data_IF_925670347567
#
_entry.id   IF_925670347567
#
_cell.length_a   1.000
_cell.length_b   1.000
_cell.length_c   1.000
_cell.angle_alpha   90.00
_cell.angle_beta   90.00
_cell.angle_gamma   90.00
#
_symmetry.space_group_name_H-M   'P 1'
#
loop_
_entity.id
_entity.type
_entity.pdbx_description
1 polymer ?
#
# COMPACT_ATOMS: atom_id res chain seq x y z
N UNK A 1 12.18 8.60 -1.33
CA UNK A 1 13.58 7.78 -1.85
C UNK A 1 14.51 7.08 -1.13
N UNK A 2 13.92 6.11 -0.96
CA UNK A 2 14.66 5.38 0.06
C UNK A 2 14.67 3.80 -0.68
N UNK A 3 15.46 3.94 -2.09
CA UNK A 3 15.66 2.53 -2.99
C UNK A 3 16.70 2.54 -2.55
N UNK A 4 17.62 3.02 -1.88
CA UNK A 4 19.30 2.71 -1.34
C UNK A 4 18.97 1.42 0.06
N UNK A 5 17.87 1.86 0.59
CA UNK A 5 17.36 0.62 1.66
C UNK A 5 16.60 -0.40 1.23
N UNK A 6 15.86 -0.14 0.16
CA UNK A 6 15.01 -1.72 -0.32
C UNK A 6 16.31 -2.26 -1.21
N UNK A 7 17.00 -1.92 -1.86
CA UNK A 7 18.23 -2.50 -2.73
C UNK A 7 19.39 -3.34 -1.54
N UNK A 8 19.31 -2.39 -0.26
CA UNK A 8 20.43 -2.88 0.86
C UNK A 8 19.35 -4.26 1.46
N UNK A 9 18.51 -4.46 1.18
CA UNK A 9 17.88 -5.16 1.96
C UNK A 9 17.54 -6.74 0.96
N UNK A 10 17.36 -6.13 -0.29
CA UNK A 10 17.26 -7.02 -1.66
C UNK A 10 15.87 -7.55 -1.78
N UNK A 11 14.74 -6.30 -1.69
CA UNK A 11 13.62 -6.64 -1.87
C UNK A 11 13.02 -5.47 -3.36
N UNK A 12 14.14 -5.93 -4.37
CA UNK A 12 13.76 -5.73 -5.68
C UNK A 12 13.73 -7.07 -6.54
N UNK A 13 13.39 -8.05 -5.64
CA UNK A 13 13.52 -9.19 -6.63
C UNK A 13 11.80 -9.65 -6.71
N UNK A 14 11.14 -10.69 -7.51
CA UNK A 14 10.36 -11.74 -7.22
C UNK A 14 10.35 -12.40 -6.40
N UNK A 15 11.60 -13.38 -6.69
CA UNK A 15 11.69 -14.56 -5.82
C UNK A 15 11.78 -14.24 -4.23
N UNK A 16 10.27 -14.71 -3.75
CA UNK A 16 10.39 -14.59 -2.21
C UNK A 16 10.58 -16.13 -1.49
N UNK A 17 10.96 -16.50 -0.39
CA UNK A 17 10.92 -15.74 0.15
C UNK A 17 12.65 -15.25 0.31
N UNK A 18 13.29 -14.44 0.49
CA UNK A 18 14.56 -14.25 0.47
C UNK A 18 14.97 -14.50 1.83
N UNK A 19 16.07 -16.02 1.43
CA UNK A 19 16.88 -16.54 2.50
C UNK A 19 17.93 -16.06 3.25
N UNK A 20 18.28 -15.47 4.14
CA UNK A 20 19.22 -15.21 4.79
C UNK A 20 18.46 -13.72 6.32
N UNK A 21 20.24 -13.38 6.86
CA UNK A 21 20.53 -12.78 7.85
C UNK A 21 19.91 -11.22 7.36
N UNK A 22 19.08 -10.07 8.51
CA UNK A 22 19.05 -9.34 7.98
C UNK A 22 20.53 -8.36 7.35
N UNK A 23 20.34 -7.07 6.49
CA UNK A 23 21.61 -6.29 6.43
C UNK A 23 22.17 -6.05 8.01
N UNK A 24 23.46 -5.94 7.73
CA UNK A 24 24.51 -5.16 9.02
C UNK A 24 23.87 -3.84 9.35
N UNK A 25 23.58 -3.41 10.28
CA UNK A 25 22.68 -1.79 11.35
C UNK A 25 23.52 -1.26 10.46
N UNK A 26 25.43 -1.38 10.42
CA UNK A 26 26.01 0.02 10.23
C UNK A 26 25.89 0.48 8.72
N UNK A 27 25.41 -0.48 7.91
CA UNK A 27 24.81 -0.15 6.44
C UNK A 27 23.80 0.46 6.26
N UNK A 28 22.58 0.39 6.89
CA UNK A 28 21.54 0.99 7.15
C UNK A 28 21.53 2.09 8.01
N UNK A 29 22.68 2.27 9.09
CA UNK A 29 22.42 4.00 9.47
C UNK A 29 23.02 4.58 8.77
N UNK A 30 24.77 3.90 7.55
CA UNK A 30 25.05 4.58 6.93
C UNK A 30 24.19 5.68 5.97
N UNK A 31 23.32 5.20 5.21
CA UNK A 31 22.63 5.29 4.38
C UNK A 31 21.07 6.21 4.79
N UNK A 32 21.17 6.15 6.04
CA UNK A 32 20.06 7.28 6.73
C UNK A 32 21.03 8.20 7.18
N UNK A 33 21.73 8.28 7.62
CA UNK A 33 22.82 9.24 8.14
C UNK A 33 22.82 9.95 6.72
N UNK A 34 22.62 9.85 5.41
CA UNK A 34 23.00 10.31 4.45
C UNK A 34 21.75 11.14 3.71
N UNK A 35 20.65 10.94 4.67
CA UNK A 35 19.05 11.63 4.23
C UNK A 35 18.47 11.86 3.31
N UNK A 36 18.67 10.48 2.20
CA UNK A 36 18.06 10.96 1.27
C UNK A 36 16.59 11.29 1.27
N UNK A 37 16.17 12.66 0.59
CA UNK A 37 14.86 12.33 0.55
C UNK A 37 13.76 13.00 -1.09
N UNK A 38 12.36 12.73 -1.19
CA UNK A 38 12.21 13.28 -2.30
C UNK A 38 12.06 15.03 -1.94
N UNK A 39 12.63 15.12 -1.33
CA UNK A 39 12.48 17.13 -1.02
C UNK A 39 13.91 17.68 -2.26
N UNK A 40 14.83 16.20 -1.99
CA UNK A 40 16.19 16.87 -2.49
C UNK A 40 15.87 16.58 -4.46
N UNK A 41 14.74 16.13 -4.82
CA UNK A 41 14.46 16.20 -6.28
C UNK A 41 13.82 17.51 -6.41
N UNK A 42 14.65 17.57 -8.10
CA UNK A 42 14.14 18.98 -8.50
C UNK A 42 13.72 17.92 -10.51
N UNK A 43 12.67 18.30 -10.56
CA UNK A 43 12.24 18.37 -12.31
C UNK A 43 12.03 19.76 -12.58
N UNK A 44 12.95 19.71 -13.85
CA UNK A 44 12.46 20.63 -14.96
C UNK A 44 12.59 19.98 -16.48
N UNK A 45 10.93 20.03 -17.27
CA UNK A 45 10.69 19.62 -18.10
C UNK A 45 10.71 17.75 -17.50
N UNK A 46 11.30 17.30 -18.32
CA UNK A 46 11.81 16.01 -18.91
C UNK A 46 12.86 15.41 -17.72
N UNK A 47 13.43 16.47 -16.99
CA UNK A 47 15.66 16.24 -16.51
C UNK A 47 13.97 15.95 -15.06
N UNK A 48 14.78 14.81 -14.16
CA UNK A 48 14.79 15.19 -13.20
C UNK A 48 16.32 14.76 -12.39
N UNK A 49 16.30 15.59 -11.06
CA UNK A 49 17.62 16.09 -11.17
C UNK A 49 17.70 16.12 -9.39
N UNK A 50 19.60 15.58 -8.85
CA UNK A 50 19.22 15.49 -7.25
C UNK A 50 20.42 16.12 -7.06
N UNK A 51 21.02 17.03 -6.04
CA UNK A 51 22.17 16.77 -5.49
C UNK A 51 22.39 15.96 -4.28
N UNK A 52 21.68 15.64 -4.00
CA UNK A 52 21.81 14.20 -2.98
C UNK A 52 22.20 13.51 -3.35
N UNK A 53 23.48 12.93 -3.39
CA UNK A 53 23.63 11.42 -4.45
C UNK A 53 23.82 10.28 -3.97
N UNK A 54 23.36 9.99 -2.35
CA UNK A 54 22.41 8.86 -1.35
C UNK A 54 20.80 8.97 -2.35
N UNK A 55 20.21 9.65 -3.04
CA UNK A 55 19.00 9.86 -3.11
C UNK A 55 18.69 8.68 -4.64
N UNK A 56 18.14 7.59 -4.30
CA UNK A 56 18.09 6.21 -5.16
C UNK A 56 16.14 6.49 -5.01
N UNK A 57 15.65 6.33 -6.05
CA UNK A 57 14.19 5.91 -6.24
C UNK A 57 13.63 4.41 -6.29
N UNK A 58 12.68 4.46 -6.04
CA UNK A 58 11.69 2.69 -5.89
C UNK A 58 10.73 3.30 -5.89
N UNK A 59 9.63 2.60 -6.74
CA UNK A 59 8.67 2.93 -7.01
C UNK A 59 7.72 1.57 -6.94
N UNK A 60 8.01 0.75 -5.84
CA UNK A 60 7.07 -0.48 -5.32
C UNK A 60 6.04 -0.15 -4.67
N UNK A 61 6.06 0.88 -4.42
CA UNK A 61 4.39 1.15 -3.21
C UNK A 61 3.84 2.52 -4.20
N UNK A 62 4.02 2.10 -5.69
CA UNK A 62 3.59 3.71 -6.36
C UNK A 62 2.96 2.96 -7.51
N UNK A 63 4.04 2.50 -8.39
CA UNK A 63 3.98 2.08 -10.11
C UNK A 63 2.83 0.90 -10.03
N UNK A 64 1.83 0.16 -9.44
CA UNK A 64 0.99 -0.66 -9.74
C UNK A 64 -0.35 0.14 -9.82
N UNK A 65 -0.45 0.67 -8.85
CA UNK A 65 -1.59 2.38 -8.97
C UNK A 65 -1.30 2.70 -10.27
N UNK A 66 0.02 3.44 -10.87
CA UNK A 66 -0.02 4.15 -11.77
C UNK A 66 -0.56 3.20 -12.91
N UNK A 67 0.31 2.18 -13.07
CA UNK A 67 -0.15 1.21 -14.55
C UNK A 67 -1.48 0.73 -14.21
N UNK A 68 -2.19 0.71 -13.35
CA UNK A 68 -3.60 0.19 -13.29
C UNK A 68 -4.44 1.72 -14.18
N UNK A 69 -3.94 2.96 -13.41
CA UNK A 69 -4.94 4.28 -13.87
C UNK A 69 -4.71 3.83 -15.61
N UNK A 70 -3.21 3.75 -15.93
CA UNK A 70 -3.08 4.03 -17.57
C UNK A 70 -3.80 3.24 -18.18
N UNK A 71 -4.19 1.71 -17.79
CA UNK A 71 -5.00 0.81 -18.60
C UNK A 71 -6.44 1.28 -18.65
N UNK A 72 -6.93 1.64 -17.27
CA UNK A 72 -8.43 2.09 -17.22
C UNK A 72 -8.13 3.52 -18.48
N UNK A 73 -7.43 4.41 -18.19
CA UNK A 73 -7.59 5.49 -19.23
C UNK A 73 -7.50 5.18 -20.78
N UNK A 74 -6.71 4.14 -20.97
CA UNK A 74 -6.70 3.44 -22.61
C UNK A 74 -7.96 2.93 -22.85
N UNK A 75 -8.10 2.04 -21.96
CA UNK A 75 -9.79 1.38 -22.55
C UNK A 75 -10.61 2.24 -22.38
N UNK A 76 -11.01 3.35 -21.35
CA UNK A 76 -12.00 4.02 -21.83
C UNK A 76 -11.59 5.04 -22.72
N UNK A 77 -10.44 5.58 -23.59
CA UNK A 77 -10.56 5.99 -24.56
C UNK A 77 -10.48 5.41 -25.97
N UNK A 78 -11.04 4.06 -25.66
CA UNK A 78 -10.87 2.76 -26.90
C UNK A 78 -12.97 2.62 -26.86
N UNK A 79 -13.39 3.33 -25.45
CA UNK A 79 -14.72 3.10 -25.47
C UNK A 79 -15.31 2.70 -24.64
N UNK A 80 -14.82 1.65 -23.99
CA UNK A 80 -14.75 0.91 -22.65
C UNK A 80 -15.19 1.66 -21.66
N UNK A 81 -16.29 0.96 -21.72
CA UNK A 81 -16.94 2.20 -20.27
C UNK A 81 -17.26 1.15 -19.00
N UNK A 82 -16.50 -0.08 -19.00
CA UNK A 82 -17.26 -1.07 -18.09
C UNK A 82 -15.82 -1.74 -18.01
N UNK A 83 -15.29 -2.16 -17.05
CA UNK A 83 -13.79 -2.53 -17.07
C UNK A 83 -13.40 -2.73 -15.37
N UNK A 84 -12.15 -4.07 -15.17
CA UNK A 84 -11.87 -4.16 -14.26
C UNK A 84 -10.37 -4.20 -14.44
N UNK A 85 -9.79 -3.83 -13.79
CA UNK A 85 -7.88 -4.30 -13.89
C UNK A 85 -7.24 -4.33 -12.49
N UNK A 86 -7.05 -5.73 -12.63
CA UNK A 86 -6.11 -6.29 -11.71
C UNK A 86 -4.68 -6.35 -11.41
N UNK A 87 -3.74 -5.93 -10.54
CA UNK A 87 -2.41 -6.17 -10.80
C UNK A 87 -1.70 -6.56 -9.32
N UNK A 88 -1.27 -8.31 -9.07
CA UNK A 88 -1.12 -8.64 -7.94
C UNK A 88 -2.04 -8.85 -6.50
N UNK A 89 -3.61 -7.96 -7.07
CA UNK A 89 -4.38 -7.96 -6.22
C UNK A 89 -5.03 -6.76 -5.53
N UNK A 90 -4.29 -5.78 -6.32
CA UNK A 90 -4.97 -4.50 -6.09
C UNK A 90 -5.21 -4.48 -7.44
N UNK A 91 -5.99 -3.28 -7.55
CA UNK A 91 -7.49 -3.34 -8.30
C UNK A 91 -8.12 -1.58 -8.97
N UNK A 92 -8.41 -1.51 -9.70
CA UNK A 92 -9.47 -0.33 -10.30
C UNK A 92 -10.38 -0.83 -11.09
N UNK A 93 -11.48 -0.46 -10.87
CA UNK A 93 -12.67 -0.70 -11.50
C UNK A 93 -13.57 0.81 -12.17
N UNK A 94 -14.00 0.83 -13.48
CA UNK A 94 -14.73 1.98 -13.77
C UNK A 94 -16.03 1.38 -14.05
N UNK A 95 -17.01 1.85 -14.32
CA UNK A 95 -18.73 1.28 -14.51
C UNK A 95 -19.06 0.07 -13.40
N UNK A 96 -20.24 -0.89 -14.20
CA UNK A 96 -20.35 -2.07 -13.81
C UNK A 96 -20.26 -3.26 -14.08
N UNK A 97 -20.44 -3.99 -13.50
CA UNK A 97 -20.18 -5.78 -14.36
C UNK A 97 -22.06 -6.28 -14.59
N UNK A 98 -22.12 -5.97 -16.13
CA UNK A 98 -23.17 -5.89 -16.50
C UNK A 98 -24.32 -5.14 -15.84
N UNK A 99 -25.49 -5.53 -15.04
CA UNK A 99 -26.76 -4.70 -14.32
C UNK A 99 -25.89 -4.75 -12.86
N UNK A 100 -24.90 -4.95 -12.36
CA UNK A 100 -24.59 -4.43 -10.64
C UNK A 100 -23.22 -4.10 -10.49
N UNK A 101 -22.65 -3.62 -9.80
CA UNK A 101 -21.57 -2.97 -9.13
C UNK A 101 -20.28 -4.18 -9.04
N UNK A 102 -19.32 -3.64 -9.88
CA UNK A 102 -18.02 -4.83 -9.70
C UNK A 102 -17.79 -5.14 -7.68
N UNK A 103 -17.42 -6.54 -7.61
CA UNK A 103 -17.67 -6.85 -6.46
C UNK A 103 -15.82 -7.17 -6.34
N UNK A 104 -15.27 -6.70 -4.94
CA UNK A 104 -13.76 -6.91 -4.58
C UNK A 104 -14.04 -7.73 -3.31
N UNK A 105 -12.98 -8.94 -3.32
CA UNK A 105 -13.05 -9.29 -2.37
C UNK A 105 -11.20 -8.63 -1.53
N UNK A 106 -11.36 -8.37 -0.04
CA UNK A 106 -10.76 -8.04 0.59
C UNK A 106 -10.04 -9.04 1.51
N UNK A 107 -8.80 -9.27 1.08
CA UNK A 107 -8.19 -10.26 1.76
C UNK A 107 -7.54 -10.40 3.18
N UNK A 108 -7.52 -12.01 3.79
CA UNK A 108 -7.02 -12.24 5.02
C UNK A 108 -5.63 -12.26 5.08
N UNK A 109 -4.72 -11.67 5.92
CA UNK A 109 -3.40 -12.05 5.89
C UNK A 109 -3.43 -13.97 6.60
N UNK A 110 -2.53 -14.56 5.57
CA UNK A 110 -2.38 -16.19 5.91
C UNK A 110 -3.80 -16.71 5.40
N UNK A 111 -4.55 -15.96 4.24
CA UNK A 111 -5.30 -16.36 3.98
C UNK A 111 -7.04 -16.59 3.78
N UNK A 112 -7.77 -16.44 2.86
CA UNK A 112 -9.04 -16.27 2.71
C UNK A 112 -9.77 -14.76 2.63
N UNK A 113 -10.78 -14.74 2.69
CA UNK A 113 -11.10 -13.50 2.24
C UNK A 113 -11.91 -12.88 4.12
N UNK A 114 -12.02 -11.47 4.45
CA UNK A 114 -12.32 -10.71 5.80
C UNK A 114 -13.82 -10.16 5.28
N UNK A 115 -13.91 -9.82 4.01
CA UNK A 115 -15.25 -9.05 3.42
C UNK A 115 -15.25 -8.78 1.59
N UNK A 116 -16.04 -8.10 1.55
CA UNK A 116 -16.49 -7.90 0.02
C UNK A 116 -16.64 -6.75 -0.22
N UNK A 117 -16.42 -5.83 -1.22
CA UNK A 117 -17.12 -4.16 -1.45
C UNK A 117 -17.43 -4.03 -2.74
N UNK A 118 -18.67 -3.51 -2.62
CA UNK A 118 -18.83 -2.87 -3.83
C UNK A 118 -18.02 -1.60 -4.82
N UNK A 119 -18.09 -1.45 -5.52
CA UNK A 119 -17.25 -0.18 -6.40
C UNK A 119 -18.15 0.54 -7.01
N UNK A 120 -18.54 1.69 -7.17
CA UNK A 120 -18.96 2.91 -7.68
C UNK A 120 -18.33 3.87 -8.82
N UNK A 121 -19.13 3.68 -10.10
CA UNK A 121 -17.95 4.35 -10.92
C UNK A 121 -16.93 4.24 -11.04
N UNK A 122 -15.75 5.24 -10.95
CA UNK A 122 -14.32 4.62 -11.35
C UNK A 122 -13.83 4.87 -9.66
N UNK A 123 -13.14 3.45 -9.46
CA UNK A 123 -12.71 3.42 -7.69
C UNK A 123 -11.75 2.40 -7.89
N UNK A 124 -10.51 2.87 -7.20
CA UNK A 124 -9.32 2.23 -6.63
C UNK A 124 -9.61 1.38 -5.45
N UNK A 125 -9.28 0.30 -5.32
CA UNK A 125 -9.00 -0.56 -4.55
C UNK A 125 -7.37 -1.69 -3.89
N UNK A 126 -7.06 -1.00 -3.18
CA UNK A 126 -5.44 -1.70 -2.96
C UNK A 126 -5.22 -1.83 -1.82
N UNK A 127 -4.53 -2.58 -1.51
CA UNK A 127 -4.12 -3.58 -0.44
C UNK A 127 -2.74 -3.92 -0.24
N UNK A 128 -2.06 -2.99 0.85
CA UNK A 128 -0.57 -3.17 1.43
C UNK A 128 -0.68 -4.34 2.56
N UNK A 129 0.46 -4.96 2.56
CA UNK A 129 0.21 -5.80 3.80
C UNK A 129 2.06 -6.54 3.54
N UNK A 130 2.30 -6.81 4.57
CA UNK A 130 3.59 -7.50 5.15
C UNK A 130 3.57 -9.00 5.06
N UNK A 131 2.79 -9.50 4.80
CA UNK A 131 2.59 -11.52 4.57
C UNK A 131 3.30 -11.73 2.99
N UNK A 132 2.82 -10.96 2.34
CA UNK A 132 3.39 -11.88 0.71
C UNK A 132 4.76 -11.63 0.73
N UNK A 133 5.44 -10.59 0.89
CA UNK A 133 7.02 -10.31 0.67
C UNK A 133 7.70 -9.72 2.01
N UNK A 134 8.81 -10.66 1.97
CA UNK A 134 9.53 -10.71 3.15
C UNK A 134 11.01 -12.11 3.17
N UNK A 135 11.78 -10.90 3.78
CA UNK A 135 13.34 -12.06 3.99
C UNK A 135 13.34 -12.74 5.50
N UNK A 136 13.63 -13.80 5.02
CA UNK A 136 13.96 -14.58 6.74
C UNK A 136 14.82 -15.47 6.95
N UNK A 137 15.17 -15.39 8.25
CA UNK A 137 16.14 -15.91 9.14
C UNK A 137 16.18 -17.32 9.83
N UNK A 138 16.67 -17.93 10.64
CA UNK A 138 16.37 -18.93 11.22
C UNK A 138 15.52 -18.75 12.68
N UNK A 139 15.48 -17.37 12.83
CA UNK A 139 15.05 -16.59 14.45
C UNK A 139 13.53 -15.72 13.40
N UNK A 140 13.54 -14.69 12.79
CA UNK A 140 12.54 -13.79 12.17
C UNK A 140 12.52 -13.78 10.51
N UNK A 141 11.15 -12.89 11.19
CA UNK A 141 10.69 -12.40 9.40
C UNK A 141 10.36 -11.23 9.10
N UNK A 142 11.11 -10.54 8.32
CA UNK A 142 11.38 -9.02 7.70
C UNK A 142 10.40 -9.11 6.37
N UNK A 143 9.43 -8.18 6.82
CA UNK A 143 8.81 -7.70 5.93
C UNK A 143 9.13 -6.73 4.93
N UNK A 144 8.63 -6.88 3.56
CA UNK A 144 9.31 -5.31 2.70
C UNK A 144 9.09 -3.97 2.62
N UNK A 145 7.81 -4.13 3.32
CA UNK A 145 7.95 -2.20 3.94
C UNK A 145 8.49 -2.08 5.42
N UNK A 146 9.30 -1.06 4.52
CA UNK A 146 10.42 -0.40 5.56
C UNK A 146 9.85 1.09 6.11
N UNK A 147 9.77 1.22 7.37
CA UNK A 147 9.67 2.06 8.14
C UNK A 147 11.29 3.56 7.21
N UNK A 148 10.95 4.36 6.58
CA UNK A 148 12.06 5.38 6.12
C UNK A 148 12.87 6.02 7.62
N UNK A 149 12.34 6.09 8.81
CA UNK A 149 13.12 7.03 9.60
C UNK A 149 13.64 5.78 10.53
N UNK A 150 14.09 4.52 9.97
CA UNK A 150 14.41 3.64 10.93
C UNK A 150 15.37 2.64 9.75
N UNK A 151 14.80 2.67 8.79
CA UNK A 151 15.46 1.24 7.87
C UNK A 151 15.14 0.42 7.95
N UNK A 152 14.11 0.06 8.81
CA UNK A 152 13.77 -1.27 9.50
C UNK A 152 12.33 -1.89 8.87
N UNK A 153 12.02 -2.81 8.44
CA UNK A 153 10.86 -3.46 8.36
C UNK A 153 9.83 -2.64 9.37
N UNK A 154 8.74 -2.89 9.35
CA UNK A 154 7.21 -2.75 9.58
C UNK A 154 6.38 -3.56 9.92
N UNK A 155 5.67 -3.90 11.13
CA UNK A 155 4.95 -5.47 11.05
C UNK A 155 4.02 -5.19 12.38
N UNK A 156 3.84 -3.87 12.67
CA UNK A 156 2.79 -3.56 13.92
C UNK A 156 1.12 -3.72 12.98
N UNK A 157 0.89 -3.61 11.95
CA UNK A 157 0.32 -3.34 11.21
C UNK A 157 0.12 -4.87 10.12
N UNK A 158 -1.15 -5.64 9.60
CA UNK A 158 -0.33 -6.70 8.93
C UNK A 158 -1.42 -6.76 7.56
N UNK A 159 -2.21 -5.79 7.16
CA UNK A 159 -2.79 -4.83 6.09
C UNK A 159 -3.73 -3.65 6.34
N UNK A 160 -3.25 -2.95 5.26
CA UNK A 160 -4.40 -1.94 5.07
C UNK A 160 -4.85 -1.94 3.62
N UNK A 161 -6.10 -1.88 3.63
CA UNK A 161 -7.32 -1.67 1.98
C UNK A 161 -7.62 -0.52 2.05
N UNK A 162 -7.32 0.27 0.90
CA UNK A 162 -7.81 1.56 0.98
C UNK A 162 -8.82 1.89 -0.09
N UNK A 163 -9.74 2.51 -0.40
CA UNK A 163 -10.44 2.54 -1.38
C UNK A 163 -10.37 3.97 -1.81
N UNK A 164 -10.12 4.21 -3.26
CA UNK A 164 -9.75 6.31 -3.43
C UNK A 164 -10.48 6.06 -5.03
N UNK A 165 -10.16 7.41 -5.80
CA UNK A 165 -10.99 7.83 -7.29
C UNK A 165 -9.26 7.14 -8.12
N UNK A 166 -8.23 7.24 -7.45
CA UNK A 166 -7.26 7.17 -8.44
C UNK A 166 -6.12 5.92 -7.84
N UNK A 167 -5.57 4.58 -8.65
CA UNK A 167 -4.99 3.78 -8.54
C UNK A 167 -3.71 4.48 -7.77
N UNK A 168 -2.88 5.21 -8.16
CA UNK A 168 -1.78 6.00 -8.09
C UNK A 168 -1.69 6.33 -6.29
N UNK A 169 -2.83 7.19 -6.23
CA UNK A 169 -2.93 7.46 -5.05
C UNK A 169 -3.73 6.32 -3.69
N UNK A 170 -4.40 5.62 -4.03
CA UNK A 170 -4.76 4.34 -3.10
C UNK A 170 -3.23 3.36 -3.26
N UNK A 171 -2.30 3.25 -4.13
CA UNK A 171 -0.97 2.40 -3.43
C UNK A 171 -0.20 2.95 -2.66
N UNK A 172 0.07 4.21 -2.98
CA UNK A 172 0.87 5.13 -1.85
C UNK A 172 0.19 4.94 -0.56
N UNK A 173 -1.13 5.62 -0.41
CA UNK A 173 -1.59 5.70 0.78
C UNK A 173 -1.51 4.60 1.25
N UNK A 174 -2.29 3.39 0.89
CA UNK A 174 -2.26 2.13 1.78
C UNK A 174 -0.83 1.86 2.15
N UNK A 175 0.30 2.01 1.46
CA UNK A 175 1.95 1.78 2.31
C UNK A 175 2.21 2.73 2.90
N UNK A 176 1.62 3.98 3.24
CA UNK A 176 1.45 5.41 4.25
C UNK A 176 1.03 5.11 5.02
N UNK A 177 0.08 4.13 5.55
CA UNK A 177 -0.75 3.88 6.50
C UNK A 177 0.05 2.48 7.18
N UNK A 178 0.45 1.77 6.49
CA UNK A 178 1.44 0.32 7.11
C UNK A 178 2.37 1.39 7.55
N UNK A 179 2.74 1.94 6.97
CA UNK A 179 3.97 2.46 7.61
C UNK A 179 3.86 3.57 9.27
N UNK A 180 2.97 4.10 9.08
CA UNK A 180 2.48 5.04 10.21
C UNK A 180 2.22 4.07 11.49
N UNK A 181 1.55 3.10 10.82
CA UNK A 181 1.15 1.94 12.24
C UNK A 181 0.12 1.97 12.92
N UNK A 182 -0.23 1.47 14.39
CA UNK A 182 -1.28 1.23 14.73
C UNK A 182 -1.91 2.59 15.44
N UNK A 183 -0.41 3.20 15.83
CA UNK A 183 -0.74 4.76 16.79
C UNK A 183 -0.73 5.85 16.12
N UNK A 184 -0.40 6.29 14.36
CA UNK A 184 -0.36 7.40 13.84
C UNK A 184 -1.54 7.08 12.78
N UNK A 185 -2.05 6.24 11.89
CA UNK A 185 -2.51 5.67 11.14
C UNK A 185 -3.99 7.08 11.26
N UNK A 186 -4.50 7.35 12.13
CA UNK A 186 -5.52 7.65 12.72
C UNK A 186 -5.35 9.24 12.16
N UNK A 187 -4.13 10.04 12.37
CA UNK A 187 -3.94 11.15 12.28
C UNK A 187 -3.29 11.11 10.48
N UNK A 188 -2.88 10.40 9.83
CA UNK A 188 -1.87 10.04 8.44
C UNK A 188 -3.15 10.00 7.69
N UNK A 189 -4.24 9.20 8.01
CA UNK A 189 -5.69 9.54 7.03
C UNK A 189 -5.92 10.28 6.79
N UNK A 190 -7.06 11.31 7.60
CA UNK A 190 -7.38 12.47 7.12
C UNK A 190 -6.63 13.60 6.79
N UNK A 191 -4.79 13.75 7.30
CA UNK A 191 -4.36 14.62 6.18
C UNK A 191 -3.70 14.12 4.83
N UNK A 192 -4.07 12.98 4.80
CA UNK A 192 -4.12 12.65 3.05
C UNK A 192 -5.48 12.58 2.68
N UNK A 193 -6.51 12.78 3.49
CA UNK A 193 -7.65 13.28 2.46
C UNK A 193 -8.85 12.17 2.79
N UNK A 194 -8.17 10.64 3.21
CA UNK A 194 -8.93 9.35 3.11
C UNK A 194 -9.91 9.01 4.28
N UNK A 195 -11.40 8.54 3.71
CA UNK A 195 -12.33 8.59 4.16
C UNK A 195 -12.66 7.06 4.39
N UNK A 196 -12.24 5.98 3.33
CA UNK A 196 -12.43 4.79 3.59
C UNK A 196 -11.44 3.65 3.39
N UNK A 197 -11.01 3.40 4.93
CA UNK A 197 -9.58 2.32 5.29
C UNK A 197 -10.33 1.02 6.32
N UNK A 198 -10.19 -0.05 5.47
CA UNK A 198 -9.98 -0.89 6.88
C UNK A 198 -8.62 -1.29 7.16
N UNK A 199 -8.39 -1.98 7.79
CA UNK A 199 -6.71 -1.36 8.42
C UNK A 199 -7.14 -3.54 9.40
N UNK A 200 -6.06 -3.90 9.24
CA UNK A 200 -5.67 -5.10 10.19
C UNK A 200 -4.47 -5.09 10.81
N UNK A 201 -4.99 -5.11 12.10
CA UNK A 201 -3.47 -5.12 13.29
C UNK A 201 -2.62 -6.55 13.24
N UNK A 202 -1.40 -6.48 14.13
CA UNK A 202 -0.79 -8.03 13.98
C UNK A 202 -1.63 -9.00 14.58
N UNK A 203 -2.59 -8.41 15.03
CA UNK A 203 -3.00 -9.45 16.06
C UNK A 203 -4.38 -9.97 14.94
N UNK A 204 -4.43 -9.38 14.02
CA UNK A 204 -5.69 -10.18 13.30
C UNK A 204 -7.11 -9.43 13.53
N UNK A 205 -7.35 -8.41 14.57
CA UNK A 205 -8.52 -7.38 14.77
C UNK A 205 -8.06 -6.40 13.18
N UNK A 206 -9.82 -6.56 12.76
CA UNK A 206 -9.79 -5.25 12.07
C UNK A 206 -10.44 -4.19 12.48
N UNK A 207 -9.83 -2.89 11.74
CA UNK A 207 -10.42 -1.26 12.03
C UNK A 207 -10.93 -0.80 11.05
N UNK A 208 -12.30 -0.29 10.86
CA UNK A 208 -12.79 0.77 9.67
C UNK A 208 -13.30 1.66 10.25
N UNK A 209 -12.83 2.78 9.04
CA UNK A 209 -13.25 4.33 9.05
C UNK A 209 -15.06 3.87 9.12
N UNK A 210 -15.70 4.58 9.50
CA UNK A 210 -16.95 4.61 9.68
C UNK A 210 -17.68 4.73 7.64
N UNK A 211 -16.82 5.55 6.91
CA UNK A 211 -17.38 5.83 5.42
C UNK A 211 -17.03 4.01 4.50
N UNK A 212 -15.51 3.35 5.45
CA UNK A 212 -15.75 1.84 4.98
C UNK A 212 -16.68 0.85 5.63
N UNK A 213 -16.91 1.00 6.87
CA UNK A 213 -18.10 0.06 7.22
C UNK A 213 -19.46 0.11 6.82
N UNK A 214 -19.72 1.15 6.38
CA UNK A 214 -20.89 1.17 5.55
C UNK A 214 -21.01 0.79 4.34
N UNK A 215 -19.56 -0.11 3.65
CA UNK A 215 -19.75 0.03 2.54
C UNK A 215 -19.15 -1.74 2.34
N UNK A 216 -18.22 -2.62 3.57
CA UNK A 216 -17.84 -3.81 3.35
C UNK A 216 -19.21 -4.69 4.27
N UNK A 217 -19.13 -5.85 3.34
CA UNK A 217 -19.75 -7.15 3.76
C UNK A 217 -18.91 -7.58 4.21
N UNK A 218 -18.58 -7.64 5.35
CA UNK A 218 -17.35 -8.45 6.49
C UNK A 218 -18.17 -9.97 6.59
N UNK A 219 -17.24 -10.94 6.71
CA UNK A 219 -17.87 -12.35 6.38
C UNK A 219 -18.11 -12.93 8.44
N UNK A 220 -18.84 -13.94 8.46
CA UNK A 220 -19.45 -14.00 9.78
C UNK A 220 -18.21 -14.43 10.65
N UNK A 221 -17.94 -13.80 12.00
CA UNK A 221 -17.28 -14.31 12.99
C UNK A 221 -15.95 -13.35 12.87
N UNK A 222 -15.57 -12.32 12.07
CA UNK A 222 -14.82 -11.15 12.18
C UNK A 222 -14.93 -10.19 13.53
N UNK A 223 -14.15 -10.28 14.31
CA UNK A 223 -13.87 -9.43 15.15
C UNK A 223 -13.55 -7.63 13.99
N UNK A 224 -14.17 -7.02 14.46
CA UNK A 224 -13.96 -5.38 14.09
C UNK A 224 -14.41 -4.32 15.10
N UNK A 225 -13.70 -3.21 14.44
CA UNK A 225 -14.38 -2.02 15.49
C UNK A 225 -14.35 -0.31 14.45
N UNK A 226 -15.27 0.65 14.68
CA UNK A 226 -15.24 1.75 13.67
C UNK A 226 -14.65 2.41 14.33
N UNK A 227 -13.42 3.03 13.69
CA UNK A 227 -12.62 3.93 14.41
C UNK A 227 -13.31 5.28 13.71
N UNK A 228 -13.53 6.32 14.23
CA UNK A 228 -13.93 8.07 13.71
C UNK A 228 -12.41 8.49 13.68
N UNK A 229 -12.30 9.13 12.37
CA UNK A 229 -11.06 9.92 11.84
C UNK A 229 -11.22 11.15 12.56
N UNK A 230 -10.16 11.56 13.40
CA UNK A 230 -10.37 13.06 13.79
C UNK A 230 -10.07 13.98 12.71
N UNK A 231 -10.81 14.96 12.46
CA UNK A 231 -10.85 16.23 11.76
C UNK A 231 -9.39 16.80 12.10
N UNK A 232 -8.58 17.14 11.00
CA UNK A 232 -7.80 18.10 11.33
C UNK A 232 -7.79 19.44 11.97
#
# INVERSE_FOLDING_TARGET
>A
AIGGLIRLWGFHTSDYPILGPPPQRQDIEALLEARPSTRDLRIDGDALQSDNPAVQLDFGGIAKGYAIDLALDRLSGEGIAHAIVNAGGDLAAMGDHGDRPWRVAIRRPGGGIVGTLETHGREAVFTSGVYERFREDERERYPHILDPRTGWPVSDVAAVTVVASEGLFADAAATALIVAGPDEWRSVAPALGLQEILLIDAAGKLWLTPAMAERVLLETGVEWEVVALERP
#
